data_IF_131229965421
#
_entry.id   IF_131229965421
#
_cell.length_a   1.000
_cell.length_b   1.000
_cell.length_c   1.000
_cell.angle_alpha   90.00
_cell.angle_beta   90.00
_cell.angle_gamma   90.00
#
_symmetry.space_group_name_H-M   'P 1'
#
loop_
_entity.id
_entity.type
_entity.pdbx_description
1 polymer ?
#
# COMPACT_ATOMS: atom_id res chain seq x y z
N UNK A 1 3.22 -26.85 24.81
CA UNK A 1 4.47 -26.24 24.95
C UNK A 1 3.84 -24.69 24.64
N UNK A 2 3.67 -23.80 25.41
CA UNK A 2 3.37 -22.76 24.94
C UNK A 2 4.13 -22.00 24.01
N UNK A 3 3.36 -21.63 23.04
CA UNK A 3 3.19 -21.18 21.18
C UNK A 3 4.29 -19.32 22.07
N UNK A 4 4.91 -19.27 21.64
CA UNK A 4 5.89 -18.21 21.98
C UNK A 4 5.67 -17.16 20.58
N UNK A 5 4.99 -15.84 20.63
CA UNK A 5 5.13 -14.90 19.48
C UNK A 5 6.09 -13.67 19.59
N UNK A 6 6.86 -13.14 18.61
CA UNK A 6 7.65 -12.28 18.85
C UNK A 6 6.84 -11.38 17.69
N UNK A 7 6.83 -9.57 18.35
CA UNK A 7 6.36 -8.26 17.48
C UNK A 7 7.86 -7.63 17.20
N UNK A 8 7.70 -7.07 15.72
CA UNK A 8 8.84 -6.30 15.60
C UNK A 8 8.50 -5.34 16.50
N UNK A 9 9.75 -4.73 16.41
CA UNK A 9 10.14 -3.03 17.02
C UNK A 9 9.18 -1.78 16.50
N UNK A 10 9.62 -1.80 15.33
CA UNK A 10 8.82 -0.73 14.64
C UNK A 10 7.44 -0.43 14.19
N UNK A 11 6.85 -1.49 15.01
CA UNK A 11 5.16 -1.43 15.57
C UNK A 11 5.36 -1.00 16.74
N UNK A 12 5.93 -0.18 17.08
CA UNK A 12 6.19 0.46 18.24
C UNK A 12 6.47 1.97 18.15
N UNK A 13 5.34 3.23 18.72
CA UNK A 13 5.84 3.91 18.62
C UNK A 13 6.87 5.00 19.41
N UNK A 14 7.62 5.98 18.96
CA UNK A 14 9.13 6.48 19.65
C UNK A 14 8.71 6.49 20.83
N UNK A 15 7.37 6.86 21.92
CA UNK A 15 6.78 6.89 22.99
C UNK A 15 7.41 5.24 23.97
N UNK A 16 7.13 4.40 22.89
CA UNK A 16 7.04 2.88 23.46
C UNK A 16 5.97 2.28 23.04
N UNK A 17 4.64 3.10 22.88
CA UNK A 17 3.32 2.13 22.55
C UNK A 17 3.36 1.66 20.99
N UNK A 18 2.34 0.27 21.29
CA UNK A 18 2.06 -0.04 20.08
C UNK A 18 1.08 1.37 19.25
N UNK A 19 1.75 0.98 17.81
CA UNK A 19 1.20 2.29 17.02
C UNK A 19 0.16 1.90 16.47
N UNK A 20 -0.72 0.91 16.72
CA UNK A 20 -1.93 0.07 16.62
C UNK A 20 -2.95 0.05 17.85
N UNK A 21 -2.54 0.56 19.08
CA UNK A 21 -3.12 0.66 20.02
C UNK A 21 -2.80 -0.33 21.19
N UNK A 22 -3.30 -0.94 22.20
CA UNK A 22 -3.61 -1.77 22.89
C UNK A 22 -4.48 -3.29 22.61
N UNK A 23 -5.56 -2.51 22.31
CA UNK A 23 -6.43 -3.90 22.28
C UNK A 23 -6.31 -4.82 20.82
N UNK A 24 -6.03 -4.21 19.81
CA UNK A 24 -5.60 -5.52 19.00
C UNK A 24 -4.41 -7.12 19.81
N UNK A 25 -3.86 -6.44 20.65
CA UNK A 25 -2.89 -7.44 21.70
C UNK A 25 -3.78 -8.23 22.51
N UNK A 26 -4.88 -7.96 23.26
CA UNK A 26 -5.89 -8.63 23.73
C UNK A 26 -6.22 -9.96 22.86
N UNK A 27 -6.05 -10.25 21.91
CA UNK A 27 -6.33 -11.12 20.99
C UNK A 27 -5.60 -12.03 21.30
N UNK A 28 -3.71 -11.67 21.57
CA UNK A 28 -3.45 -12.52 22.34
C UNK A 28 -3.05 -13.50 23.85
N UNK A 29 -3.67 -12.60 24.54
CA UNK A 29 -3.87 -12.85 25.86
C UNK A 29 -5.89 -13.49 26.34
N UNK A 30 -6.21 -13.90 25.35
CA UNK A 30 -7.52 -14.39 25.51
C UNK A 30 -7.22 -15.71 26.41
N UNK A 31 -8.48 -16.15 27.36
CA UNK A 31 -8.24 -16.86 28.37
C UNK A 31 -8.13 -18.14 27.62
N UNK A 32 -7.68 -19.03 28.22
CA UNK A 32 -7.54 -20.53 27.28
C UNK A 32 -6.58 -20.76 26.11
N UNK A 33 -6.02 -20.00 25.86
CA UNK A 33 -4.99 -19.86 24.65
C UNK A 33 -3.44 -19.87 25.42
N UNK A 34 -2.74 -21.27 24.71
CA UNK A 34 -1.56 -21.41 25.68
C UNK A 34 -0.16 -20.47 24.92
N UNK A 35 -0.47 -19.17 25.24
CA UNK A 35 0.60 -18.58 24.28
C UNK A 35 0.98 -16.99 25.21
N UNK A 36 2.39 -16.96 24.70
CA UNK A 36 3.03 -15.93 25.31
C UNK A 36 3.79 -14.97 24.18
N UNK A 37 3.73 -13.25 24.59
CA UNK A 37 4.19 -12.79 23.51
C UNK A 37 5.29 -11.58 24.06
N UNK A 38 5.66 -11.23 23.30
CA UNK A 38 6.61 -9.67 23.52
C UNK A 38 6.86 -8.76 22.50
N UNK A 39 7.03 -7.60 22.22
CA UNK A 39 7.76 -6.89 21.18
C UNK A 39 9.75 -7.35 21.39
N UNK A 40 9.80 -7.63 20.28
CA UNK A 40 10.91 -7.84 19.90
C UNK A 40 12.25 -7.02 20.14
N UNK A 41 12.94 -7.32 21.23
CA UNK A 41 13.84 -5.95 21.86
C UNK A 41 14.99 -5.28 21.30
N UNK A 42 15.33 -6.33 20.07
CA UNK A 42 16.25 -5.56 19.09
C UNK A 42 15.40 -4.99 18.22
N UNK A 43 15.97 -3.93 17.59
CA UNK A 43 15.99 -3.08 16.49
C UNK A 43 16.75 -3.44 15.17
N UNK A 44 15.67 -4.21 14.33
CA UNK A 44 16.37 -5.12 12.99
C UNK A 44 15.79 -4.98 11.83
N UNK A 45 16.39 -4.83 10.71
CA UNK A 45 16.28 -4.44 9.15
C UNK A 45 15.71 -5.83 8.20
N UNK A 46 16.28 -7.46 9.23
CA UNK A 46 15.86 -8.04 8.68
C UNK A 46 15.82 -9.33 9.66
N UNK A 47 14.75 -9.84 9.99
CA UNK A 47 14.77 -11.04 10.89
C UNK A 47 16.23 -12.46 10.35
N UNK A 48 16.28 -11.95 11.72
CA UNK A 48 17.35 -13.38 12.03
C UNK A 48 17.37 -14.78 11.88
N UNK A 49 18.28 -15.86 11.39
CA UNK A 49 17.82 -17.01 11.97
C UNK A 49 17.77 -17.43 13.75
N UNK A 50 18.32 -16.57 14.44
CA UNK A 50 18.37 -16.20 16.21
C UNK A 50 17.09 -16.30 16.18
N UNK A 51 16.41 -15.12 15.51
CA UNK A 51 14.93 -14.92 16.02
C UNK A 51 13.96 -15.71 15.31
N UNK A 52 14.09 -16.32 14.30
CA UNK A 52 13.63 -17.48 13.77
C UNK A 52 13.59 -18.64 14.60
N UNK A 53 14.91 -19.05 15.42
CA UNK A 53 14.98 -20.27 16.52
C UNK A 53 14.01 -19.79 17.70
N UNK A 54 14.21 -18.63 18.36
CA UNK A 54 13.47 -17.53 19.31
C UNK A 54 11.91 -18.07 19.68
N UNK A 55 11.41 -17.53 18.45
CA UNK A 55 9.78 -17.72 18.47
C UNK A 55 8.72 -18.35 17.27
N UNK A 56 7.81 -19.07 17.94
CA UNK A 56 7.14 -20.21 17.06
C UNK A 56 6.36 -19.11 16.44
N UNK A 57 5.88 -17.84 15.89
CA UNK A 57 4.84 -16.89 15.50
C UNK A 57 5.82 -15.72 15.88
N UNK A 58 6.06 -15.53 14.40
CA UNK A 58 6.52 -13.70 14.25
C UNK A 58 5.68 -12.96 13.26
N UNK A 59 5.21 -11.75 14.36
CA UNK A 59 4.36 -10.42 13.89
C UNK A 59 5.04 -9.40 13.16
N UNK A 60 5.22 -9.13 11.93
CA UNK A 60 6.38 -8.10 11.09
C UNK A 60 5.82 -7.23 9.95
N UNK A 61 6.30 -5.91 10.44
CA UNK A 61 6.04 -4.91 9.88
C UNK A 61 7.11 -4.30 8.59
N UNK A 62 7.99 -3.93 8.95
CA UNK A 62 9.07 -2.86 8.03
C UNK A 62 10.34 -4.37 7.47
N UNK A 63 10.99 -5.23 8.88
CA UNK A 63 11.95 -5.86 8.65
C UNK A 63 11.68 -7.10 7.51
N UNK A 64 12.53 -6.77 6.47
CA UNK A 64 12.58 -7.84 5.78
C UNK A 64 12.74 -9.60 6.64
N UNK A 65 12.32 -10.36 5.66
CA UNK A 65 12.43 -11.76 6.05
C UNK A 65 12.63 -12.66 4.80
N UNK A 66 14.09 -13.19 4.51
CA UNK A 66 15.16 -13.49 3.47
C UNK A 66 14.91 -15.03 3.67
N UNK A 67 15.42 -15.56 2.88
CA UNK A 67 16.27 -17.32 2.43
C UNK A 67 17.36 -17.24 3.77
N UNK A 68 18.11 -16.14 4.15
CA UNK A 68 19.10 -15.62 4.78
C UNK A 68 18.56 -16.46 6.29
N UNK A 69 16.79 -15.19 6.69
CA UNK A 69 16.37 -15.80 8.13
C UNK A 69 15.70 -16.66 8.36
N UNK A 70 16.24 -18.29 7.26
CA UNK A 70 15.54 -19.58 7.07
C UNK A 70 16.18 -20.30 7.31
N UNK A 71 18.27 -19.74 6.79
CA UNK A 71 19.09 -20.67 6.66
C UNK A 71 20.01 -21.14 8.02
N UNK A 72 19.27 -21.12 9.60
CA UNK A 72 19.86 -21.48 10.79
C UNK A 72 19.82 -22.81 11.02
N UNK A 73 20.62 -23.41 11.63
CA UNK A 73 20.59 -24.75 12.54
C UNK A 73 19.15 -25.37 13.02
N UNK A 74 18.72 -24.21 14.06
CA UNK A 74 17.45 -24.42 14.29
C UNK A 74 16.32 -23.03 13.80
N UNK A 75 15.13 -23.74 13.41
CA UNK A 75 14.13 -23.37 13.05
C UNK A 75 12.83 -23.39 14.02
N UNK A 76 12.38 -22.55 14.57
CA UNK A 76 11.18 -22.84 15.66
C UNK A 76 9.84 -22.06 14.68
N UNK A 77 10.68 -21.12 14.04
CA UNK A 77 9.17 -20.48 13.83
C UNK A 77 8.38 -20.84 12.78
N UNK A 78 6.91 -21.29 12.72
CA UNK A 78 6.09 -21.49 11.83
C UNK A 78 5.49 -21.18 10.95
N UNK A 79 4.85 -19.56 11.69
CA UNK A 79 4.15 -18.50 11.24
C UNK A 79 5.16 -17.14 10.94
N UNK A 80 5.06 -16.59 9.48
CA UNK A 80 5.23 -15.13 9.56
C UNK A 80 4.14 -14.63 9.14
N UNK A 81 3.52 -13.34 10.13
CA UNK A 81 1.97 -12.75 9.83
C UNK A 81 2.88 -11.14 9.71
N UNK A 82 2.33 -10.73 8.34
CA UNK A 82 3.26 -9.59 7.50
C UNK A 82 1.86 -8.85 8.36
N UNK A 83 2.33 -7.48 8.89
CA UNK A 83 1.28 -6.18 8.80
C UNK A 83 1.61 -5.31 7.98
N UNK A 84 0.26 -5.66 6.88
CA UNK A 84 -0.41 -4.93 5.66
C UNK A 84 -0.49 -6.00 4.68
N UNK A 85 -0.76 -5.25 3.15
CA UNK A 85 -1.22 -6.31 2.07
C UNK A 85 0.15 -6.85 1.06
N UNK A 86 1.16 -5.79 0.79
CA UNK A 86 2.49 -6.14 0.24
C UNK A 86 3.07 -7.49 1.33
N UNK A 87 3.64 -8.08 0.50
CA UNK A 87 4.88 -9.18 0.68
C UNK A 87 6.07 -8.92 -0.16
N UNK A 88 6.40 -8.12 -0.61
CA UNK A 88 7.68 -8.07 -1.32
C UNK A 88 8.69 -7.80 -0.22
N UNK A 89 8.99 -7.69 0.80
CA UNK A 89 10.14 -7.98 1.63
C UNK A 89 10.19 -9.57 2.60
N UNK A 90 9.44 -10.18 1.78
CA UNK A 90 9.27 -11.30 2.40
C UNK A 90 9.48 -12.49 1.59
N UNK A 91 10.56 -13.35 1.62
CA UNK A 91 10.64 -14.59 0.66
C UNK A 91 9.53 -15.76 1.17
N UNK A 92 8.47 -15.47 0.17
CA UNK A 92 7.04 -16.50 0.34
C UNK A 92 7.67 -18.17 0.26
N UNK A 93 8.54 -18.31 -0.82
CA UNK A 93 9.06 -19.31 -1.12
C UNK A 93 9.70 -20.01 -0.71
N UNK A 94 10.89 -19.17 0.18
CA UNK A 94 12.14 -19.75 0.83
C UNK A 94 11.54 -20.35 2.68
N UNK A 95 10.41 -19.26 2.74
CA UNK A 95 9.66 -19.60 4.13
C UNK A 95 8.72 -21.52 4.07
N UNK A 96 8.31 -21.42 2.73
CA UNK A 96 6.97 -22.54 2.04
C UNK A 96 8.08 -23.78 2.53
N UNK A 97 9.44 -23.60 1.89
CA UNK A 97 10.51 -24.55 1.67
C UNK A 97 10.87 -25.26 2.49
N UNK A 98 10.76 -24.71 3.72
CA UNK A 98 10.57 -24.98 5.70
C UNK A 98 9.85 -25.27 6.26
N UNK A 99 8.38 -24.78 5.43
CA UNK A 99 7.28 -25.22 5.99
C UNK A 99 6.58 -24.21 7.16
N UNK A 100 7.08 -23.22 6.93
CA UNK A 100 7.00 -21.62 7.27
C UNK A 100 5.90 -21.07 6.92
N UNK A 101 4.63 -20.98 7.46
CA UNK A 101 3.42 -20.29 6.90
C UNK A 101 3.49 -18.53 6.68
N UNK A 102 3.13 -18.11 5.75
CA UNK A 102 3.48 -16.70 5.30
C UNK A 102 1.70 -16.32 5.42
N UNK A 103 1.30 -15.45 6.21
CA UNK A 103 0.50 -14.45 6.16
C UNK A 103 0.11 -13.32 6.01
N UNK A 104 -0.77 -12.20 5.37
CA UNK A 104 -0.68 -10.76 5.23
C UNK A 104 -2.15 -10.44 5.79
N UNK A 105 -2.33 -9.08 5.93
CA UNK A 105 -3.73 -8.53 6.09
C UNK A 105 -4.46 -7.42 4.78
N UNK A 106 -4.91 -8.67 3.87
CA UNK A 106 -5.19 -7.60 2.76
C UNK A 106 -7.25 -7.24 2.74
N UNK A 107 -7.53 -7.33 3.99
CA UNK A 107 -9.12 -7.05 3.81
C UNK A 107 -9.01 -5.68 4.82
N UNK A 108 -7.63 -5.54 5.91
CA UNK A 108 -8.26 -4.54 6.81
C UNK A 108 -7.76 -3.02 5.55
N UNK A 109 -6.63 -3.11 4.94
CA UNK A 109 -5.90 -2.17 4.10
C UNK A 109 -6.56 -1.95 2.95
N UNK A 110 -7.80 -2.25 2.57
CA UNK A 110 -8.77 -1.87 0.79
C UNK A 110 -9.05 -0.71 1.38
N UNK A 111 -10.08 -0.01 2.70
CA UNK A 111 -10.65 1.00 2.71
C UNK A 111 -9.48 1.93 3.08
N UNK A 112 -8.49 2.06 4.08
CA UNK A 112 -7.69 3.39 4.10
C UNK A 112 -6.82 3.65 3.21
N UNK A 113 -6.34 2.37 1.86
CA UNK A 113 -5.98 2.81 0.72
C UNK A 113 -6.63 3.76 -0.14
N UNK A 114 -8.11 3.10 -0.17
CA UNK A 114 -8.79 3.78 -1.49
C UNK A 114 -9.09 5.06 -0.87
N UNK A 115 -9.28 5.25 0.46
CA UNK A 115 -9.51 6.59 1.26
C UNK A 115 -8.23 7.74 0.59
N UNK A 116 -7.04 7.07 0.86
CA UNK A 116 -5.89 7.66 0.57
C UNK A 116 -5.79 7.75 -0.96
N UNK A 117 -5.92 6.89 -1.74
CA UNK A 117 -5.83 7.95 -3.09
C UNK A 117 -7.31 8.60 -3.28
N UNK A 118 -8.29 8.84 -2.91
CA UNK A 118 -9.32 10.19 -3.25
C UNK A 118 -8.70 10.93 -2.63
N UNK A 119 -7.92 11.61 -1.48
CA UNK A 119 -7.42 12.54 -0.59
C UNK A 119 -6.18 12.47 -2.06
N UNK A 120 -5.91 12.37 -2.83
CA UNK A 120 -4.73 12.61 -3.43
C UNK A 120 -5.56 13.44 -4.82
N UNK A 121 -6.37 12.34 -5.11
CA UNK A 121 -7.11 13.13 -6.30
C UNK A 121 -8.00 14.59 -6.03
N UNK A 122 -8.43 14.80 -4.63
CA UNK A 122 -9.37 15.83 -4.29
C UNK A 122 -8.37 16.80 -4.17
N UNK A 123 -6.89 16.62 -3.44
CA UNK A 123 -5.81 17.66 -3.39
C UNK A 123 -5.73 17.99 -4.92
N UNK A 124 -4.76 16.89 -5.81
CA UNK A 124 -4.83 17.52 -6.80
C UNK A 124 -5.83 18.47 -7.29
N UNK A 125 -6.68 18.08 -7.63
CA UNK A 125 -7.82 18.79 -8.04
C UNK A 125 -8.23 20.08 -7.92
N UNK A 126 -8.05 20.24 -6.45
CA UNK A 126 -8.42 21.38 -5.76
C UNK A 126 -7.38 21.90 -5.46
N UNK A 127 -6.35 21.82 -6.06
CA UNK A 127 -4.72 22.48 -5.85
C UNK A 127 -4.50 22.88 -4.59
N UNK A 128 -4.86 22.02 -3.23
CA UNK A 128 -5.48 22.26 -2.13
C UNK A 128 -3.88 23.07 -1.38
N UNK A 129 -2.78 22.07 -1.94
CA UNK A 129 -1.43 22.77 -1.12
C UNK A 129 -1.00 24.26 -1.45
N UNK A 130 -1.04 24.40 -2.75
CA UNK A 130 -0.52 26.03 -3.09
C UNK A 130 -1.62 26.71 -3.05
N UNK A 131 -3.04 26.53 -2.77
CA UNK A 131 -3.99 27.17 -2.23
C UNK A 131 -3.66 27.43 -0.58
N UNK A 132 -3.54 26.28 0.13
CA UNK A 132 -2.87 26.52 1.44
C UNK A 132 -1.90 27.28 1.58
N UNK A 133 -0.86 27.49 0.89
CA UNK A 133 0.13 27.85 0.80
C UNK A 133 0.19 29.73 0.49
N UNK A 134 -0.50 30.00 -0.54
CA UNK A 134 -0.80 30.90 -0.36
C UNK A 134 -1.76 32.08 0.66
N UNK A 135 -2.61 31.50 1.13
CA UNK A 135 -3.25 31.65 2.12
C UNK A 135 -1.94 31.93 3.29
N UNK A 136 -1.42 31.21 3.80
CA UNK A 136 -0.30 31.50 4.86
C UNK A 136 0.76 32.50 4.86
N UNK A 137 1.00 32.88 2.96
CA UNK A 137 2.10 34.10 2.87
C UNK A 137 1.15 34.93 2.41
N UNK A 138 -0.16 35.57 2.84
CA UNK A 138 -1.12 36.54 1.99
C UNK A 138 -0.90 36.76 0.87
N UNK A 139 -0.60 35.57 -0.17
CA UNK A 139 -0.95 36.22 -1.67
C UNK A 139 -2.12 35.82 -2.26
N UNK A 140 -3.16 36.33 -1.44
CA UNK A 140 -4.40 36.23 -2.25
C UNK A 140 -4.24 36.69 -4.07
N UNK A 141 -4.03 37.67 -4.22
CA UNK A 141 -4.12 38.07 -5.60
C UNK A 141 -3.74 37.32 -6.35
N UNK A 142 -2.82 36.20 -6.59
CA UNK A 142 -2.34 35.10 -7.04
C UNK A 142 -3.54 33.90 -7.04
N UNK A 143 -4.42 33.65 -6.51
CA UNK A 143 -5.75 32.55 -6.41
C UNK A 143 -6.25 32.54 -7.68
N UNK A 144 -6.38 33.67 -8.83
CA UNK A 144 -7.13 33.03 -9.82
C UNK A 144 -5.92 32.15 -10.95
N UNK A 145 -4.45 32.46 -10.52
CA UNK A 145 -3.85 31.76 -11.35
C UNK A 145 -3.57 29.91 -11.05
N UNK A 146 -4.38 29.82 -10.02
CA UNK A 146 -4.20 28.43 -9.15
C UNK A 146 -5.60 27.79 -9.31
N UNK A 147 -6.40 27.97 -10.48
CA UNK A 147 -7.60 27.34 -10.58
C UNK A 147 -7.93 25.72 -10.47
N UNK A 148 -8.52 25.44 -9.68
CA UNK A 148 -8.83 23.58 -9.96
C UNK A 148 -9.29 23.33 -11.01
N UNK A 149 -9.51 21.97 -10.87
CA UNK A 149 -9.85 21.03 -11.85
C UNK A 149 -11.72 20.53 -11.04
N UNK A 150 -12.96 21.25 -11.90
CA UNK A 150 -13.84 20.56 -11.91
C UNK A 150 -14.30 19.08 -11.95
N UNK A 151 -14.66 18.74 -11.34
CA UNK A 151 -15.33 17.04 -11.38
C UNK A 151 -16.43 16.64 -11.40
N UNK A 152 -17.38 16.94 -11.96
CA UNK A 152 -18.76 16.81 -12.39
C UNK A 152 -18.84 15.52 -13.42
N UNK A 153 -17.89 15.89 -14.54
CA UNK A 153 -17.61 15.36 -15.57
C UNK A 153 -16.46 14.61 -16.20
N UNK A 154 -15.91 13.66 -15.05
CA UNK A 154 -14.31 13.46 -14.81
C UNK A 154 -14.21 11.70 -14.78
N UNK A 155 -13.33 11.37 -15.51
CA UNK A 155 -13.47 10.16 -15.76
C UNK A 155 -12.27 9.55 -15.02
N UNK A 156 -12.31 8.28 -13.79
CA UNK A 156 -11.52 7.65 -13.39
C UNK A 156 -10.75 6.77 -13.88
N UNK A 157 -9.33 6.06 -13.88
CA UNK A 157 -8.75 5.26 -14.19
C UNK A 157 -8.65 4.26 -13.46
N UNK A 158 -8.93 2.89 -12.80
CA UNK A 158 -7.95 2.07 -11.70
C UNK A 158 -7.44 1.02 -12.92
N UNK A 159 -5.72 1.44 -12.54
CA UNK A 159 -5.32 -0.07 -13.08
C UNK A 159 -4.72 -1.08 -11.99
N UNK A 160 -5.48 -2.63 -12.32
CA UNK A 160 -5.87 -3.38 -10.93
C UNK A 160 -6.79 -2.80 -10.12
N UNK A 161 -7.68 -4.43 -10.54
CA UNK A 161 -8.84 -4.56 -9.55
C UNK A 161 -9.15 -5.55 -8.45
N UNK A 162 -7.69 -5.83 -7.33
CA UNK A 162 -8.10 -6.59 -6.60
C UNK A 162 -8.75 -5.86 -5.50
N UNK A 163 -8.36 -6.14 -4.59
CA UNK A 163 -9.42 -5.81 -3.00
C UNK A 163 -9.17 -4.28 -2.68
N UNK A 164 -7.96 -3.30 -2.89
CA UNK A 164 -8.75 -2.01 -3.14
C UNK A 164 -8.83 -1.60 -4.39
N UNK A 165 -8.78 -2.00 -5.46
CA UNK A 165 -9.04 -1.29 -6.57
C UNK A 165 -11.06 -1.49 -6.66
N UNK A 166 -11.15 -2.46 -6.16
CA UNK A 166 -12.62 -2.77 -6.11
C UNK A 166 -13.21 -1.81 -4.89
N UNK A 167 -12.62 -1.14 -3.73
CA UNK A 167 -12.98 -0.40 -3.24
C UNK A 167 -12.75 0.61 -3.34
N UNK A 168 -11.45 1.33 -3.92
CA UNK A 168 -11.58 2.88 -4.96
C UNK A 168 -12.96 2.84 -5.56
N UNK A 169 -13.82 1.79 -6.89
CA UNK A 169 -14.25 1.96 -7.68
C UNK A 169 -15.64 2.66 -6.49
N UNK A 170 -15.74 1.65 -5.75
CA UNK A 170 -17.24 1.61 -4.95
C UNK A 170 -17.34 3.14 -4.22
N UNK A 171 -15.71 3.55 -3.41
CA UNK A 171 -16.00 4.42 -2.78
C UNK A 171 -16.07 6.23 -4.02
N UNK A 172 -15.35 5.55 -5.15
CA UNK A 172 -16.34 6.76 -5.99
C UNK A 172 -17.44 7.11 -6.71
N UNK A 173 -18.02 5.75 -6.43
CA UNK A 173 -19.37 6.17 -7.39
C UNK A 173 -20.49 7.01 -6.95
N UNK A 174 -20.21 7.74 -5.95
CA UNK A 174 -21.27 8.85 -5.46
C UNK A 174 -20.35 10.28 -6.23
N UNK A 175 -19.65 10.39 -7.26
CA UNK A 175 -18.78 11.73 -7.27
C UNK A 175 -19.70 11.45 -8.84
N UNK A 176 -20.14 10.07 -9.62
CA UNK A 176 -20.65 10.39 -10.87
C UNK A 176 -19.98 10.39 -11.84
N UNK A 177 -18.70 9.80 -11.28
CA UNK A 177 -17.66 10.00 -12.76
C UNK A 177 -17.81 8.68 -13.05
N UNK A 178 -17.34 8.99 -14.63
CA UNK A 178 -16.95 7.77 -15.21
C UNK A 178 -15.71 6.72 -14.85
N UNK A 179 -16.33 5.72 -14.72
CA UNK A 179 -15.32 4.67 -14.20
C UNK A 179 -14.62 3.81 -14.70
N UNK A 180 -13.20 3.49 -15.03
CA UNK A 180 -12.41 2.92 -16.04
C UNK A 180 -11.61 1.86 -15.33
N UNK A 181 -11.88 0.68 -15.78
CA UNK A 181 -10.79 -0.74 -15.19
C UNK A 181 -10.24 -1.75 -16.14
N UNK A 182 -8.91 -1.55 -15.78
CA UNK A 182 -7.56 -2.39 -16.28
C UNK A 182 -7.46 -2.99 -15.87
N UNK A 183 -7.96 -4.77 -15.82
CA UNK A 183 -7.00 -6.03 -14.96
C UNK A 183 -7.77 -7.18 -16.06
N UNK A 184 -6.62 -7.91 -16.56
CA UNK A 184 -6.45 -9.06 -17.38
C UNK A 184 -7.27 -9.93 -16.72
N UNK A 185 -7.33 -10.32 -15.03
CA UNK A 185 -7.90 -11.16 -14.39
C UNK A 185 -8.86 -11.39 -13.39
N UNK A 186 -9.63 -9.99 -13.53
CA UNK A 186 -10.93 -9.80 -13.48
C UNK A 186 -12.21 -9.68 -13.88
N UNK A 187 -13.27 -10.70 -13.96
CA UNK A 187 -14.53 -10.91 -14.87
C UNK A 187 -14.84 -9.34 -15.00
N UNK A 188 -15.36 -8.69 -16.64
CA UNK A 188 -16.12 -7.82 -16.39
C UNK A 188 -17.42 -7.51 -15.93
N UNK A 189 -17.90 -8.81 -15.38
CA UNK A 189 -19.36 -8.35 -14.55
C UNK A 189 -19.15 -7.92 -13.71
N UNK A 190 -17.79 -8.73 -12.73
CA UNK A 190 -17.86 -8.09 -11.22
C UNK A 190 -17.09 -6.47 -11.68
N UNK A 191 -16.54 -5.85 -12.84
CA UNK A 191 -15.93 -4.61 -12.53
C UNK A 191 -17.40 -3.86 -12.98
N UNK A 192 -18.95 -4.23 -13.91
CA UNK A 192 -19.78 -3.91 -14.12
C UNK A 192 -20.34 -3.05 -12.76
N UNK A 193 -20.69 -4.43 -12.19
CA UNK A 193 -21.49 -4.29 -10.98
C UNK A 193 -21.03 -3.01 -10.05
N UNK A 194 -19.69 -2.73 -10.42
CA UNK A 194 -19.03 -1.88 -9.20
C UNK A 194 -19.30 -0.39 -9.79
N UNK A 195 -19.85 -0.41 -11.15
CA UNK A 195 -19.96 1.03 -12.19
C UNK A 195 -18.98 0.90 -12.51
N UNK A 196 -18.18 0.24 -12.92
CA UNK A 196 -17.14 0.66 -14.04
C UNK A 196 -17.22 -0.39 -15.53
N UNK A 197 -16.41 0.58 -15.95
CA UNK A 197 -16.41 -0.18 -17.70
C UNK A 197 -14.54 -0.84 -17.96
N UNK A 198 -14.80 -2.14 -18.20
CA UNK A 198 -12.89 -3.16 -18.58
C UNK A 198 -12.94 -2.53 -19.62
N UNK A 199 -11.93 -1.94 -19.93
CA UNK A 199 -11.01 -1.61 -21.36
C UNK A 199 -9.63 -1.87 -21.19
N UNK A 200 -8.73 -1.52 -22.32
CA UNK A 200 -7.17 -1.74 -22.39
C UNK A 200 -6.44 -0.95 -21.28
N UNK A 201 -5.30 -1.41 -21.10
CA UNK A 201 -5.03 -0.58 -20.05
C UNK A 201 -4.43 0.80 -20.87
N UNK A 202 -3.87 1.34 -22.10
CA UNK A 202 -3.51 1.77 -23.11
C UNK A 202 -5.15 3.14 -23.36
N UNK A 203 -6.30 2.31 -23.30
CA UNK A 203 -7.61 2.92 -23.23
C UNK A 203 -7.30 3.74 -21.87
N UNK A 204 -7.58 3.16 -21.11
CA UNK A 204 -7.68 3.87 -19.65
C UNK A 204 -6.88 5.12 -19.35
N UNK A 205 -5.48 4.96 -19.77
CA UNK A 205 -4.49 5.92 -19.84
C UNK A 205 -5.04 7.12 -20.89
N UNK A 206 -5.52 6.58 -21.92
CA UNK A 206 -5.91 8.10 -23.20
C UNK A 206 -7.21 8.55 -22.55
N UNK A 207 -8.21 8.05 -21.52
CA UNK A 207 -9.41 8.40 -21.55
C UNK A 207 -9.64 9.09 -20.15
N UNK A 208 -8.51 8.90 -19.51
CA UNK A 208 -8.70 9.00 -17.55
C UNK A 208 -8.17 10.67 -17.70
N UNK A 209 -9.12 11.36 -16.59
CA UNK A 209 -8.36 12.33 -15.98
C UNK A 209 -8.04 12.15 -14.62
N UNK A 210 -7.81 11.02 -14.00
CA UNK A 210 -7.23 10.29 -12.87
C UNK A 210 -6.77 8.90 -13.10
N UNK A 211 -5.31 8.46 -13.08
CA UNK A 211 -4.59 7.00 -13.31
C UNK A 211 -4.86 6.79 -11.75
N UNK A 212 -5.14 5.87 -11.32
CA UNK A 212 -4.74 4.84 -9.86
C UNK A 212 -4.30 3.99 -10.23
N UNK A 213 -3.16 3.50 -9.90
CA UNK A 213 -2.49 1.83 -9.49
C UNK A 213 -2.62 1.55 -8.29
N UNK A 214 -3.10 0.34 -8.72
CA UNK A 214 -3.60 -0.58 -7.31
C UNK A 214 -3.10 -2.09 -7.59
N UNK A 215 -1.96 -2.48 -8.57
CA UNK A 215 -1.82 -4.05 -8.98
C UNK A 215 -0.72 -4.43 -7.98
N UNK A 216 -0.50 -5.18 -7.91
CA UNK A 216 0.60 -5.94 -6.81
C UNK A 216 2.05 -5.94 -8.22
N UNK A 217 3.23 -5.75 -7.39
CA UNK A 217 4.60 -5.50 -8.17
C UNK A 217 4.54 -6.80 -8.49
N UNK A 218 5.40 -7.50 -9.38
CA UNK A 218 5.86 -8.44 -10.01
C UNK A 218 6.71 -8.00 -11.18
N UNK A 219 7.34 -8.84 -11.85
CA UNK A 219 7.94 -9.01 -13.16
C UNK A 219 7.07 -8.30 -14.40
N UNK A 220 5.86 -8.58 -14.22
CA UNK A 220 5.27 -7.95 -15.43
C UNK A 220 4.39 -6.54 -15.35
N UNK A 221 4.70 -6.40 -13.97
CA UNK A 221 4.01 -4.99 -13.43
C UNK A 221 4.87 -4.04 -13.21
N UNK A 222 6.31 -4.30 -13.07
CA UNK A 222 7.66 -3.03 -13.19
C UNK A 222 7.50 -2.54 -14.55
N UNK A 223 7.86 -1.25 -13.90
CA UNK A 223 7.99 -0.09 -15.07
C UNK A 223 6.64 -0.15 -15.92
N UNK A 224 4.99 -0.98 -15.32
CA UNK A 224 4.10 -0.77 -15.75
C UNK A 224 3.39 0.47 -16.72
N UNK A 225 3.63 1.26 -16.19
CA UNK A 225 3.51 2.75 -16.38
C UNK A 225 5.02 3.43 -16.52
N UNK A 226 5.25 3.35 -18.28
CA UNK A 226 6.27 3.78 -18.50
C UNK A 226 6.05 4.81 -19.61
N UNK A 227 7.26 5.64 -20.04
CA UNK A 227 6.99 6.45 -20.84
C UNK A 227 6.23 6.57 -22.37
N UNK A 228 6.11 5.57 -22.43
CA UNK A 228 4.70 5.54 -23.69
C UNK A 228 3.23 5.38 -22.91
N UNK A 229 3.55 4.74 -22.18
CA UNK A 229 2.03 4.84 -21.35
C UNK A 229 1.11 6.31 -20.71
N UNK A 230 2.61 7.18 -19.95
CA UNK A 230 2.16 8.58 -19.74
C UNK A 230 2.18 9.59 -20.53
N UNK A 231 2.70 9.15 -21.90
CA UNK A 231 2.57 10.42 -23.09
C UNK A 231 1.27 9.86 -23.70
N UNK A 232 0.23 8.89 -23.59
CA UNK A 232 -0.80 8.66 -24.07
C UNK A 232 -2.32 9.22 -22.84
N UNK A 233 -1.78 9.82 -21.97
CA UNK A 233 -2.68 10.62 -20.77
C UNK A 233 -2.48 12.16 -21.43
N UNK A 234 -3.67 12.11 -20.78
CA UNK A 234 -4.20 13.94 -20.98
C UNK A 234 -3.10 14.38 -20.36
N UNK A 235 -2.77 15.85 -21.13
CA UNK A 235 -2.43 17.10 -20.31
C UNK A 235 -3.03 17.44 -19.46
N UNK A 236 -3.92 17.12 -18.95
CA UNK A 236 -4.76 17.32 -17.68
C UNK A 236 -4.83 16.45 -16.66
N UNK A 237 -3.97 15.41 -17.08
CA UNK A 237 -4.67 14.49 -16.04
C UNK A 237 -3.37 14.21 -15.15
N UNK A 238 -3.86 13.55 -14.09
CA UNK A 238 -2.88 13.22 -12.85
C UNK A 238 -2.47 11.32 -13.24
N UNK A 239 -1.61 11.09 -12.26
CA UNK A 239 -1.10 10.17 -12.01
C UNK A 239 -1.52 9.63 -10.15
N UNK A 240 -2.26 8.63 -9.78
CA UNK A 240 -1.79 8.47 -8.21
C UNK A 240 -1.54 7.05 -8.27
N UNK A 241 0.04 6.78 -7.38
CA UNK A 241 0.81 5.50 -7.16
C UNK A 241 0.27 5.09 -5.84
N UNK A 242 -0.57 4.46 -6.19
CA UNK A 242 -0.48 3.46 -4.41
C UNK A 242 -0.75 2.36 -4.32
N UNK A 243 0.26 1.73 -5.21
CA UNK A 243 0.91 0.43 -5.22
C UNK A 243 2.27 0.04 -4.98
N UNK A 244 3.14 0.26 -5.36
CA UNK A 244 4.71 0.08 -5.44
C UNK A 244 5.61 1.18 -6.29
N UNK A 245 6.85 1.57 -5.82
CA UNK A 245 7.35 2.71 -7.10
C UNK A 245 7.58 2.01 -8.04
N UNK A 246 8.15 0.91 -7.96
CA UNK A 246 8.34 0.57 -9.16
C UNK A 246 7.29 -0.33 -10.47
N UNK A 247 6.16 0.17 -10.03
CA UNK A 247 5.21 0.29 -11.17
C UNK A 247 5.37 0.88 -11.81
N UNK A 248 5.69 2.00 -11.38
CA UNK A 248 5.95 3.66 -12.25
C UNK A 248 7.50 3.66 -12.81
N UNK A 249 7.79 3.72 -13.46
CA UNK A 249 9.28 3.98 -14.17
C UNK A 249 9.36 5.33 -13.76
N UNK A 250 10.08 6.02 -12.58
CA UNK A 250 10.33 7.55 -11.82
C UNK A 250 10.89 7.98 -12.94
N UNK A 251 12.06 8.20 -13.66
CA UNK A 251 12.24 8.79 -14.54
C UNK A 251 11.72 9.47 -15.56
N UNK A 252 10.82 8.10 -16.25
CA UNK A 252 9.93 8.76 -17.41
C UNK A 252 8.69 9.75 -16.89
N UNK A 253 8.31 9.34 -15.47
CA UNK A 253 7.62 10.44 -14.49
C UNK A 253 7.67 11.60 -14.60
N UNK A 254 9.07 11.92 -14.28
CA UNK A 254 10.17 13.44 -14.13
C UNK A 254 10.29 13.43 -15.05
N UNK A 255 10.21 13.15 -16.17
CA UNK A 255 10.43 13.76 -17.47
C UNK A 255 9.15 14.22 -18.18
N UNK A 256 8.42 13.13 -17.74
CA UNK A 256 7.03 14.02 -18.31
C UNK A 256 6.34 14.85 -17.62
N UNK A 257 6.28 14.49 -16.01
CA UNK A 257 5.92 16.25 -15.20
C UNK A 257 6.50 17.31 -15.44
N UNK A 258 7.94 17.69 -16.30
CA UNK A 258 8.95 18.52 -15.95
C UNK A 258 8.53 19.27 -17.45
N UNK A 259 7.72 17.78 -18.53
CA UNK A 259 7.66 18.54 -20.28
C UNK A 259 6.13 18.73 -20.13
N UNK A 260 5.28 18.47 -19.19
CA UNK A 260 3.95 19.13 -18.62
C UNK A 260 2.60 17.74 -19.90
N UNK A 261 3.29 16.74 -19.59
CA UNK A 261 2.97 15.96 -20.74
C UNK A 261 1.74 15.48 -19.65
N UNK A 262 1.91 15.75 -18.39
CA UNK A 262 0.92 15.22 -17.32
C UNK A 262 0.69 16.31 -16.78
N UNK A 263 -0.37 16.70 -16.12
CA UNK A 263 -1.03 17.97 -15.28
C UNK A 263 0.16 17.51 -14.01
N UNK A 264 -0.27 16.53 -13.02
CA UNK A 264 0.69 16.23 -12.13
C UNK A 264 0.72 15.05 -11.58
N UNK A 265 0.89 14.54 -10.59
CA UNK A 265 1.04 13.10 -9.81
C UNK A 265 0.88 13.21 -8.23
N UNK A 266 0.34 12.28 -7.49
CA UNK A 266 0.23 11.84 -6.09
C UNK A 266 0.87 10.47 -5.65
N UNK A 267 2.06 10.50 -4.93
CA UNK A 267 3.05 9.37 -5.04
C UNK A 267 3.32 9.34 -3.45
N UNK A 268 2.63 8.20 -3.02
CA UNK A 268 2.61 7.61 -1.43
C UNK A 268 3.96 6.27 -1.60
N UNK A 269 4.36 6.23 -2.82
CA UNK A 269 5.55 5.16 -2.79
C UNK A 269 6.63 5.19 -3.82
N UNK A 270 7.87 4.89 -3.53
CA UNK A 270 8.90 5.75 -5.08
C UNK A 270 9.50 4.42 -5.08
N UNK A 271 10.62 4.46 -5.82
CA UNK A 271 11.70 3.19 -6.55
C UNK A 271 12.53 3.00 -5.27
N UNK A 272 13.05 4.06 -4.72
CA UNK A 272 14.28 3.94 -3.99
C UNK A 272 13.17 4.44 -2.33
N UNK A 273 13.10 4.18 -1.95
CA UNK A 273 12.18 4.22 -0.15
C UNK A 273 13.56 3.96 0.74
N UNK A 274 13.92 5.19 1.89
CA UNK A 274 13.34 6.65 1.57
C UNK A 274 14.15 7.26 0.38
N UNK A 275 12.96 8.22 -0.48
CA UNK A 275 13.54 8.63 -1.34
C UNK A 275 15.32 9.50 -0.99
N UNK A 276 15.39 9.56 -1.93
CA UNK A 276 16.45 10.32 -1.97
C UNK A 276 16.06 11.65 -2.15
N UNK A 277 17.49 12.19 -1.28
CA UNK A 277 17.22 13.92 -1.39
C UNK A 277 17.62 14.64 -1.95
N UNK A 278 18.41 14.17 -3.40
CA UNK A 278 18.49 14.94 -4.59
C UNK A 278 17.65 14.34 -5.84
N UNK A 279 16.23 13.55 -5.50
CA UNK A 279 15.21 13.64 -5.92
C UNK A 279 14.34 14.70 -6.80
N UNK A 280 14.33 14.72 -8.20
CA UNK A 280 13.86 15.38 -8.31
C UNK A 280 12.36 16.13 -7.82
N UNK A 281 11.78 14.69 -7.66
CA UNK A 281 10.19 15.07 -7.69
C UNK A 281 10.25 15.58 -6.40
N UNK A 282 10.62 15.57 -5.15
CA UNK A 282 10.86 17.10 -3.70
C UNK A 282 10.75 18.16 -4.41
N UNK A 283 10.75 18.97 -5.25
CA UNK A 283 11.33 20.08 -5.60
C UNK A 283 9.78 20.24 -6.60
N UNK A 284 9.12 19.35 -7.04
CA UNK A 284 8.07 19.84 -8.11
C UNK A 284 6.53 20.18 -7.61
N UNK A 285 6.06 21.47 -7.94
CA UNK A 285 4.93 22.05 -7.34
C UNK A 285 3.57 21.52 -7.84
N UNK A 286 3.76 20.57 -8.86
CA UNK A 286 2.58 19.68 -9.57
C UNK A 286 2.25 18.48 -8.66
N UNK A 287 3.35 18.22 -7.41
CA UNK A 287 3.36 17.01 -7.34
C UNK A 287 3.09 16.77 -6.01
N UNK A 288 2.41 15.95 -5.56
CA UNK A 288 2.40 15.44 -3.71
C UNK A 288 2.61 14.51 -3.36
N UNK A 289 3.35 14.24 -2.33
CA UNK A 289 4.03 12.88 -1.95
C UNK A 289 3.46 12.82 -0.39
N UNK A 290 3.77 11.47 -0.08
CA UNK A 290 3.73 10.92 1.55
C UNK A 290 4.54 10.00 1.24
N UNK A 291 4.95 9.64 2.77
CA UNK A 291 6.28 8.70 3.14
C UNK A 291 5.54 7.40 3.16
N UNK A 292 4.69 6.46 1.77
CA UNK A 292 4.47 5.10 2.39
C UNK A 292 3.29 4.93 3.52
N UNK A 293 2.47 6.32 3.94
CA UNK A 293 2.13 6.00 5.34
C UNK A 293 0.57 7.15 4.75
N UNK A 294 0.37 7.38 3.35
CA UNK A 294 -1.18 8.37 3.60
C UNK A 294 -2.53 7.27 3.59
N UNK A 295 -2.13 5.98 4.15
CA UNK A 295 -3.27 4.98 4.57
C UNK A 295 -3.37 4.81 5.77
N UNK A 296 -2.17 5.97 6.86
CA UNK A 296 -1.95 5.21 8.17
C UNK A 296 -2.76 5.81 8.95
N UNK A 297 -4.14 5.33 9.24
CA UNK A 297 -4.92 6.13 10.05
C UNK A 297 -5.10 4.91 11.56
N UNK A 298 -5.78 5.21 12.46
CA UNK A 298 -5.51 4.66 13.67
C UNK A 298 -6.35 3.31 13.61
N UNK A 299 -7.85 3.17 12.90
CA UNK A 299 -8.84 2.46 12.17
C UNK A 299 -8.13 1.10 11.26
N UNK A 300 -6.87 1.99 10.55
CA UNK A 300 -5.50 0.89 9.53
C UNK A 300 -5.04 0.11 10.65
N UNK A 301 -4.60 0.96 11.20
CA UNK A 301 -3.66 -0.03 12.10
C UNK A 301 -4.10 -0.67 12.91
N UNK A 302 -5.45 -0.66 13.50
CA UNK A 302 -6.17 -1.74 14.32
C UNK A 302 -6.30 -2.77 13.45
N UNK A 303 -7.46 -2.63 12.47
CA UNK A 303 -7.89 -3.21 11.56
C UNK A 303 -6.30 -4.30 11.51
N UNK A 304 -5.20 -3.79 10.21
CA UNK A 304 -4.29 -4.69 10.32
C UNK A 304 -4.07 -5.10 11.89
N UNK A 305 -3.50 -4.99 12.17
CA UNK A 305 -2.94 -5.93 13.59
C UNK A 305 -4.07 -7.09 14.25
N UNK A 306 -5.07 -6.85 14.28
CA UNK A 306 -6.41 -7.84 14.60
C UNK A 306 -6.73 -9.00 13.17
N UNK A 307 -6.44 -8.25 12.10
CA UNK A 307 -6.04 -9.28 10.94
C UNK A 307 -5.39 -10.25 11.30
N UNK A 308 -3.43 -9.44 11.66
CA UNK A 308 -2.59 -10.29 11.17
C UNK A 308 -2.14 -10.95 12.34
N UNK A 309 -2.99 -11.01 13.99
CA UNK A 309 -2.29 -11.44 15.03
C UNK A 309 -3.71 -12.09 14.68
N UNK A 310 -4.82 -12.13 14.64
CA UNK A 310 -5.90 -13.22 14.08
C UNK A 310 -5.29 -14.27 13.44
N UNK A 311 -4.26 -13.92 12.39
CA UNK A 311 -3.63 -15.44 11.78
C UNK A 311 -3.10 -16.12 12.87
N UNK A 312 -2.37 -15.71 13.75
CA UNK A 312 -1.18 -16.38 14.52
C UNK A 312 -2.06 -17.08 15.33
N UNK A 313 -2.79 -16.15 16.38
CA UNK A 313 -3.83 -16.73 17.29
C UNK A 313 -4.43 -18.46 16.64
N UNK A 314 -5.32 -18.73 15.65
CA UNK A 314 -5.57 -19.36 14.47
C UNK A 314 -4.50 -20.49 14.58
N UNK A 315 -3.24 -20.16 13.96
CA UNK A 315 -2.35 -21.05 13.87
C UNK A 315 -2.01 -21.49 14.88
N UNK A 316 -1.83 -20.79 16.23
CA UNK A 316 -1.67 -21.62 17.14
C UNK A 316 -2.67 -22.15 18.14
N UNK A 317 -4.19 -21.99 17.76
CA UNK A 317 -5.08 -23.30 17.95
C UNK A 317 -5.40 -24.00 17.21
N UNK A 318 -4.17 -24.26 16.20
CA UNK A 318 -4.43 -25.55 15.25
C UNK A 318 -5.55 -25.03 14.09
N UNK A 319 -5.98 -24.46 14.09
CA UNK A 319 -7.28 -23.63 12.74
C UNK A 319 -6.32 -22.87 11.71
N UNK A 320 -6.90 -23.39 10.55
CA UNK A 320 -6.16 -22.89 9.04
C UNK A 320 -6.21 -21.00 9.09
N UNK A 321 -5.38 -20.70 8.99
CA UNK A 321 -5.21 -18.98 9.18
C UNK A 321 -6.15 -18.65 7.57
N UNK A 322 -6.54 -17.58 7.68
CA UNK A 322 -7.47 -17.12 6.70
C UNK A 322 -6.89 -16.33 5.66
N UNK A 323 -5.66 -15.54 5.35
CA UNK A 323 -4.65 -15.17 4.82
C UNK A 323 -3.57 -15.40 4.35
N UNK A 324 -3.21 -16.93 3.89
CA UNK A 324 -2.48 -17.34 3.86
C UNK A 324 -2.04 -16.75 2.38
N UNK A 325 -0.84 -16.45 2.13
CA UNK A 325 0.00 -16.05 0.96
C UNK A 325 0.60 -17.35 0.49
N UNK A 326 0.27 -17.45 -0.75
CA UNK A 326 1.00 -18.66 -1.20
C UNK A 326 2.09 -18.39 -1.86
N UNK A 327 3.19 -19.01 -2.15
CA UNK A 327 4.21 -18.93 -2.81
C UNK A 327 3.84 -18.89 -4.58
N UNK A 328 4.45 -17.98 -5.14
CA UNK A 328 4.23 -17.70 -6.70
C UNK A 328 4.55 -18.78 -7.71
#
# INVERSE_FOLDING_TARGET
MTFFVGLTRDLLTPGGEPSFGKTPLELLSQPGLDLKWEFIPESVTEITPDLMARYDGIYVNTPRVTAASVAGPHLRTKIIARHGVGYDSVDVKALADKGVITTNTPVAIQRPVSVAALTFILALAGRLVIKDQLTRENRWNERTNHMGLGLTTRTLGVVGIGGIGKELLKLARPFGWRMLAADPFVDESVIRELGGERVSLEDLMRQSDFVVTTVLLNEKTRHLINAERLALMKRTAYLINMARGPIVDELALIDALRAGTIAGAGLDVFEQEPIAADNPLLNMDNVLLAPHSLCWTDECFDHMAREGLGCIVDFAQGKTPKSIVKPG
#
